data_IF_902149871562
#
_entry.id   IF_902149871562
#
_cell.length_a   1.000
_cell.length_b   1.000
_cell.length_c   1.000
_cell.angle_alpha   90.00
_cell.angle_beta   90.00
_cell.angle_gamma   90.00
#
_symmetry.space_group_name_H-M   'P 1'
#
loop_
_entity.id
_entity.type
_entity.pdbx_description
1 polymer ?
#
# COMPACT_ATOMS: atom_id res chain seq x y z
N UNK A 1 -3.39 -8.84 -15.59
CA UNK A 1 -4.49 -10.20 -15.28
C UNK A 1 -5.21 -9.83 -14.10
N UNK A 2 -4.36 -9.71 -12.93
CA UNK A 2 -5.09 -9.68 -11.18
C UNK A 2 -5.68 -8.20 -10.86
N UNK A 3 -5.46 -6.95 -11.48
CA UNK A 3 -5.83 -6.00 -11.01
C UNK A 3 -7.31 -5.90 -12.12
N UNK A 4 -7.77 -6.84 -13.35
CA UNK A 4 -9.09 -7.24 -14.02
C UNK A 4 -10.20 -8.08 -13.10
N UNK A 5 -9.16 -8.73 -12.35
CA UNK A 5 -10.06 -9.64 -11.48
C UNK A 5 -10.68 -9.03 -10.07
N UNK A 6 -9.86 -8.22 -9.64
CA UNK A 6 -10.19 -7.14 -8.28
C UNK A 6 -11.40 -6.51 -8.76
N UNK A 7 -10.85 -5.65 -10.06
CA UNK A 7 -11.82 -4.72 -10.19
C UNK A 7 -13.59 -5.11 -11.25
N UNK A 8 -13.28 -6.67 -11.56
CA UNK A 8 -14.85 -7.31 -11.36
C UNK A 8 -15.59 -7.61 -10.33
N UNK A 9 -14.63 -7.87 -9.23
CA UNK A 9 -15.29 -8.18 -7.74
C UNK A 9 -16.36 -7.18 -7.68
N UNK A 10 -17.60 -7.70 -6.60
CA UNK A 10 -18.97 -6.91 -6.84
C UNK A 10 -18.34 -5.70 -5.40
N UNK A 11 -17.29 -6.29 -4.38
CA UNK A 11 -16.89 -5.48 -3.54
C UNK A 11 -16.02 -4.16 -4.01
N UNK A 12 -15.21 -4.18 -5.32
CA UNK A 12 -14.47 -3.25 -5.66
C UNK A 12 -14.90 -1.67 -5.17
N UNK A 13 -16.19 -1.56 -5.49
CA UNK A 13 -16.77 0.05 -5.68
C UNK A 13 -16.24 0.58 -4.74
N UNK A 14 -16.36 -0.06 -3.27
CA UNK A 14 -15.86 0.49 -1.79
C UNK A 14 -14.93 0.01 -1.65
N UNK A 15 -13.45 -0.39 -2.41
CA UNK A 15 -12.51 -0.68 -1.97
C UNK A 15 -11.45 0.03 -2.96
N UNK A 16 -11.85 1.45 -3.49
CA UNK A 16 -11.45 2.19 -4.21
C UNK A 16 -11.33 3.62 -3.11
N UNK A 17 -12.37 3.82 -2.88
CA UNK A 17 -12.62 5.08 -1.26
C UNK A 17 -12.06 4.64 -0.14
N UNK A 18 -12.04 3.29 0.28
CA UNK A 18 -11.90 2.55 2.19
C UNK A 18 -10.13 2.98 1.93
N UNK A 19 -9.19 2.98 0.95
CA UNK A 19 -8.00 3.38 0.97
C UNK A 19 -7.58 4.47 0.94
N UNK A 20 -8.24 5.36 0.61
CA UNK A 20 -8.10 6.63 0.42
C UNK A 20 -8.37 7.54 1.54
N UNK A 21 -9.69 7.18 1.85
CA UNK A 21 -10.04 7.78 3.31
C UNK A 21 -9.10 6.85 4.87
N UNK A 22 -8.75 5.95 4.63
CA UNK A 22 -7.57 5.42 5.89
C UNK A 22 -6.00 6.28 5.54
N UNK A 23 -5.75 6.52 4.19
CA UNK A 23 -4.57 7.81 4.31
C UNK A 23 -4.75 8.97 4.89
N UNK A 24 -5.76 9.18 4.21
CA UNK A 24 -6.34 10.93 4.94
C UNK A 24 -6.48 10.72 6.45
N UNK A 25 -7.08 9.80 6.75
CA UNK A 25 -7.37 9.30 8.27
C UNK A 25 -5.81 9.01 8.86
N UNK A 26 -4.77 8.53 8.51
CA UNK A 26 -3.55 8.53 8.86
C UNK A 26 -2.42 9.68 8.88
N UNK A 27 -3.19 10.31 8.02
CA UNK A 27 -2.42 12.03 8.24
C UNK A 27 -2.67 12.55 9.08
N UNK A 28 -4.05 12.78 9.13
CA UNK A 28 -4.72 13.42 10.69
C UNK A 28 -4.26 13.01 11.80
N UNK A 29 -3.70 11.85 11.95
CA UNK A 29 -3.40 10.95 12.78
C UNK A 29 -1.44 11.20 13.03
N UNK A 30 -1.12 12.29 12.15
CA UNK A 30 0.24 12.20 11.69
C UNK A 30 1.41 10.97 12.17
N UNK A 31 0.34 9.94 11.28
CA UNK A 31 1.23 8.56 11.10
C UNK A 31 2.09 8.28 10.09
N UNK A 32 1.87 8.67 9.07
CA UNK A 32 2.30 9.75 7.39
C UNK A 32 2.60 10.65 7.49
N UNK A 33 3.14 10.82 6.58
CA UNK A 33 3.36 12.28 5.95
C UNK A 33 3.48 12.36 4.66
N UNK A 34 2.67 11.17 3.38
CA UNK A 34 3.17 11.07 2.24
C UNK A 34 1.22 10.97 1.72
N UNK A 35 0.73 11.53 1.15
CA UNK A 35 -0.41 11.21 0.54
C UNK A 35 -0.29 10.46 -0.63
N UNK A 36 -1.35 9.40 -1.13
CA UNK A 36 -1.49 8.50 -1.65
C UNK A 36 -2.84 9.08 -3.27
N UNK A 37 -2.43 9.11 -4.18
CA UNK A 37 -2.86 9.90 -4.86
C UNK A 37 -3.65 8.91 -5.90
N UNK A 38 -2.55 7.91 -6.63
CA UNK A 38 -2.35 6.81 -7.25
C UNK A 38 -3.35 5.66 -7.14
N UNK A 39 -4.31 6.18 -7.18
CA UNK A 39 -6.00 4.86 -7.46
C UNK A 39 -5.36 3.59 -8.38
N UNK A 40 -4.69 3.82 -9.49
CA UNK A 40 -4.21 1.97 -10.23
C UNK A 40 -3.34 1.49 -9.14
N UNK A 41 -2.66 2.01 -8.05
CA UNK A 41 -2.06 1.24 -6.79
C UNK A 41 -3.16 0.53 -6.14
N UNK A 42 -4.42 1.16 -6.10
CA UNK A 42 -4.93 0.41 -5.32
C UNK A 42 -6.09 -1.27 -5.67
N UNK A 43 -5.27 -1.65 -6.56
CA UNK A 43 -5.46 -3.31 -6.93
C UNK A 43 -5.06 -3.84 -6.28
N UNK A 44 -4.00 -3.69 -5.68
CA UNK A 44 -2.79 -4.68 -4.82
C UNK A 44 -3.42 -5.27 -3.54
N UNK A 45 -3.78 -4.21 -2.66
CA UNK A 45 -4.39 -4.29 -1.78
C UNK A 45 -6.18 -4.85 -1.78
N UNK A 46 -6.86 -4.49 -2.87
CA UNK A 46 -8.36 -4.85 -3.18
C UNK A 46 -8.02 -5.94 -3.56
N UNK A 47 -7.39 -6.99 -3.99
CA UNK A 47 -7.07 -8.22 -4.47
C UNK A 47 -7.25 -8.74 -2.91
N UNK A 48 -5.92 -8.57 -1.94
CA UNK A 48 -5.86 -9.23 -0.98
C UNK A 48 -7.90 -9.10 -0.20
N UNK A 49 -8.19 -7.98 0.01
CA UNK A 49 -9.69 -8.07 0.36
C UNK A 49 -10.49 -9.00 -0.41
N UNK A 50 -10.51 -8.91 -1.79
CA UNK A 50 -11.40 -9.87 -2.70
C UNK A 50 -11.40 -10.89 -2.34
N UNK A 51 -10.29 -11.71 -2.37
CA UNK A 51 -9.23 -13.10 -2.00
C UNK A 51 -10.26 -13.35 -0.78
N UNK A 52 -10.01 -12.89 0.47
CA UNK A 52 -11.20 -13.02 1.91
C UNK A 52 -12.37 -12.95 1.56
N UNK A 53 -13.06 -12.33 0.59
CA UNK A 53 -14.43 -12.20 -0.08
C UNK A 53 -14.89 -13.24 -0.72
N UNK A 54 -13.81 -14.06 -1.70
CA UNK A 54 -14.61 -14.92 -2.37
C UNK A 54 -14.03 -16.41 -1.23
N UNK A 55 -13.22 -16.17 -0.50
CA UNK A 55 -12.97 -17.22 0.37
C UNK A 55 -13.92 -17.38 1.89
N UNK A 56 -14.34 -16.54 2.12
CA UNK A 56 -15.53 -16.57 3.34
C UNK A 56 -16.86 -16.28 2.90
N UNK A 57 -17.04 -15.59 1.68
CA UNK A 57 -18.28 -15.11 1.28
C UNK A 57 -18.71 -13.86 2.26
N UNK A 58 -18.06 -13.58 2.70
CA UNK A 58 -18.22 -11.88 4.15
C UNK A 58 -17.89 -10.81 3.19
N UNK A 59 -18.74 -9.81 3.00
CA UNK A 59 -18.34 -8.85 2.32
C UNK A 59 -17.62 -7.97 3.82
N UNK A 60 -18.06 -7.97 4.96
CA UNK A 60 -17.49 -7.04 6.36
C UNK A 60 -15.86 -7.86 6.39
N UNK A 61 -15.58 -8.59 6.66
CA UNK A 61 -14.68 -9.16 6.20
C UNK A 61 -13.46 -8.93 5.12
N UNK A 62 -14.12 -9.26 4.00
CA UNK A 62 -13.06 -8.16 2.84
C UNK A 62 -12.55 -6.89 2.79
N UNK A 63 -13.44 -6.01 3.46
CA UNK A 63 -13.03 -4.80 3.67
C UNK A 63 -12.26 -4.94 4.38
N UNK A 64 -12.62 -5.73 5.80
CA UNK A 64 -11.67 -5.67 6.76
C UNK A 64 -10.26 -5.90 6.42
N UNK A 65 -10.37 -7.09 5.37
CA UNK A 65 -8.94 -7.73 4.70
C UNK A 65 -7.96 -6.25 4.28
N UNK A 66 -8.37 -5.85 3.66
CA UNK A 66 -8.13 -4.48 2.02
C UNK A 66 -7.66 -3.48 2.90
N UNK A 67 -8.75 -3.21 3.99
CA UNK A 67 -8.02 -1.97 5.45
C UNK A 67 -6.90 -2.47 5.79
N UNK A 68 -6.71 -3.12 6.73
CA UNK A 68 -5.29 -4.46 7.43
C UNK A 68 -4.01 -3.92 6.04
N UNK A 69 -4.22 -4.66 5.00
CA UNK A 69 -3.19 -4.48 3.70
C UNK A 69 -2.89 -2.83 3.44
N UNK A 70 -3.78 -2.43 3.37
CA UNK A 70 -3.96 -0.84 2.78
C UNK A 70 -3.12 0.09 4.85
N UNK A 71 -2.72 -0.19 5.72
CA UNK A 71 -2.79 0.17 6.54
C UNK A 71 -1.10 -0.03 6.62
N UNK A 72 -0.38 -1.27 5.84
CA UNK A 72 0.77 -2.10 6.29
C UNK A 72 1.28 -1.55 4.90
N UNK A 73 0.46 -1.27 3.80
CA UNK A 73 1.61 -1.11 2.77
C UNK A 73 1.92 0.96 2.89
N UNK A 74 0.75 1.30 3.39
CA UNK A 74 0.90 2.70 3.45
C UNK A 74 1.79 3.17 4.63
N UNK A 75 1.99 2.80 5.78
CA UNK A 75 2.97 2.63 6.37
C UNK A 75 4.27 2.44 6.08
N UNK A 76 5.09 1.27 5.12
CA UNK A 76 5.93 1.03 4.51
C UNK A 76 6.48 1.96 3.42
N UNK A 77 5.25 2.17 2.63
CA UNK A 77 5.35 3.66 1.92
C UNK A 77 6.35 4.93 2.46
N UNK A 78 5.58 5.37 3.73
CA UNK A 78 6.09 5.93 4.54
C UNK A 78 7.31 6.53 4.48
N UNK A 79 7.45 4.73 5.75
CA UNK A 79 9.25 4.33 5.64
C UNK A 79 10.05 4.50 4.21
N UNK A 80 9.58 4.28 3.25
CA UNK A 80 10.64 4.04 2.10
C UNK A 80 10.98 5.63 1.73
N UNK A 81 10.59 6.46 2.10
CA UNK A 81 10.37 7.93 1.42
C UNK A 81 12.11 8.48 1.90
N UNK A 82 12.61 8.23 2.79
CA UNK A 82 13.96 8.63 3.32
C UNK A 82 14.90 8.06 2.08
N UNK A 83 14.56 6.58 1.96
CA UNK A 83 15.54 5.62 1.30
C UNK A 83 15.54 6.31 -0.54
N UNK A 84 13.91 6.48 -0.76
CA UNK A 84 14.21 7.04 -1.74
C UNK A 84 15.09 8.37 -2.49
N UNK A 85 14.70 9.22 -1.31
CA UNK A 85 15.79 10.79 -1.61
C UNK A 85 16.80 10.21 -1.58
N UNK A 86 17.65 9.31 -1.01
CA UNK A 86 18.56 8.99 -0.96
C UNK A 86 19.07 8.28 -2.59
N UNK A 87 18.69 7.42 -2.72
CA UNK A 87 19.19 6.33 -3.95
C UNK A 87 18.57 7.19 -4.99
N UNK A 88 17.72 8.06 -5.26
CA UNK A 88 17.13 8.54 -6.44
C UNK A 88 17.38 10.26 -6.52
N UNK A 89 17.23 10.68 -5.33
CA UNK A 89 17.55 12.18 -4.99
C UNK A 89 16.30 13.26 -5.34
N UNK A 90 15.27 12.24 -5.15
CA UNK A 90 13.88 12.60 -5.06
C UNK A 90 13.27 13.07 -4.00
N UNK A 91 13.81 14.33 -3.41
CA UNK A 91 13.38 14.65 -1.99
C UNK A 91 11.67 14.98 -1.86
N UNK A 92 10.90 14.35 -0.97
CA UNK A 92 9.76 14.69 -0.89
C UNK A 92 8.20 13.69 -1.29
N UNK A 93 9.49 12.75 -2.27
CA UNK A 93 8.66 11.47 -3.36
C UNK A 93 8.51 10.23 -2.49
N UNK A 94 7.20 9.66 -2.00
CA UNK A 94 7.83 8.07 -1.77
C UNK A 94 7.18 6.83 -2.97
N UNK A 95 7.96 6.48 -2.83
CA UNK A 95 7.37 5.33 -3.72
C UNK A 95 6.30 4.09 -3.11
N UNK A 96 4.92 3.94 -3.57
CA UNK A 96 4.00 2.66 -3.08
C UNK A 96 4.30 2.58 -4.60
N UNK A 97 5.33 0.96 -4.59
CA UNK A 97 4.14 -0.28 -5.41
C UNK A 97 4.51 -1.27 -4.02
N UNK A 98 3.94 -2.08 -4.09
CA UNK A 98 4.15 -3.44 -2.93
C UNK A 98 4.69 -4.25 -3.59
N UNK A 99 5.32 -3.68 -4.90
CA UNK A 99 6.52 -4.24 -5.54
C UNK A 99 8.17 -3.88 -5.26
N UNK A 100 8.20 -3.03 -4.74
CA UNK A 100 9.59 -1.83 -4.15
C UNK A 100 9.56 -2.41 -2.76
N UNK A 101 8.66 -2.68 -2.30
CA UNK A 101 8.44 -2.88 -0.15
C UNK A 101 8.70 -4.26 -0.63
N UNK A 102 8.62 -5.28 -1.15
CA UNK A 102 9.35 -6.69 -0.43
C UNK A 102 10.95 -6.43 -0.86
N UNK A 103 11.18 -5.75 -1.47
CA UNK A 103 12.70 -5.49 -1.80
C UNK A 103 13.28 -4.71 -0.76
N UNK A 104 12.60 -3.98 0.16
CA UNK A 104 13.06 -2.87 1.27
C UNK A 104 14.10 -3.81 2.37
N UNK A 105 13.56 -5.18 3.03
CA UNK A 105 14.31 -5.37 3.99
C UNK A 105 15.82 -5.76 3.11
N UNK A 106 15.81 -6.36 1.86
CA UNK A 106 16.81 -6.62 0.63
C UNK A 106 17.89 -5.08 1.25
N UNK A 107 17.46 -4.19 0.30
CA UNK A 107 18.01 -2.71 0.37
C UNK A 107 18.93 -2.33 1.31
N UNK A 108 18.03 -2.50 2.71
CA UNK A 108 18.85 -1.39 4.13
C UNK A 108 19.82 -2.24 4.61
N UNK A 109 19.81 -3.81 4.39
CA UNK A 109 21.14 -4.16 4.46
C UNK A 109 21.88 -4.05 3.50
N UNK A 110 21.94 -3.64 2.04
CA UNK A 110 22.84 -3.83 1.16
C UNK A 110 23.30 -2.05 1.09
N UNK A 111 23.03 -1.22 2.10
CA UNK A 111 23.36 0.19 2.36
C UNK A 111 24.39 0.05 3.48
N UNK A 112 23.44 -1.07 5.13
CA UNK A 112 24.68 -1.08 5.89
C UNK A 112 25.80 -1.62 5.78
N UNK A 113 26.20 -2.35 4.27
CA UNK A 113 27.26 -2.91 3.89
C UNK A 113 28.42 -2.12 2.86
N UNK A 114 27.33 -0.72 2.79
CA UNK A 114 28.09 -0.05 1.82
C UNK A 114 28.89 1.35 2.86
N UNK A 115 28.55 0.89 3.42
CA UNK A 115 28.81 2.04 4.61
C UNK A 115 29.98 1.40 5.74
N UNK A 116 30.74 0.48 5.30
CA UNK A 116 32.11 0.01 5.81
C UNK A 116 33.20 -0.20 4.65
#
# INVERSE_FOLDING_TARGET
PFAAITWRAPIAPFLIPLPRLINVAMLALNKTRTVDVDMWNYWHFALAGTLVYYSTGSFVLGLFAAAIAAIVVLKLAAWSAPLVATSFGLEGISLPPLAAVVFLPRGLRFESCRDT
#
